data_IF_359008767584
#
_entry.id   IF_359008767584
#
_cell.length_a   1.000
_cell.length_b   1.000
_cell.length_c   1.000
_cell.angle_alpha   90.00
_cell.angle_beta   90.00
_cell.angle_gamma   90.00
#
_symmetry.space_group_name_H-M   'P 1'
#
loop_
_entity.id
_entity.type
_entity.pdbx_description
1 polymer ?
#
# COMPACT_ATOMS: atom_id res chain seq x y z
N UNK A 1 14.10 5.65 0.95
CA UNK A 1 12.85 4.54 1.41
C UNK A 1 13.23 3.60 0.35
N UNK A 2 13.14 1.97 1.12
CA UNK A 2 13.59 1.02 0.73
C UNK A 2 12.32 0.26 -0.11
N UNK A 3 12.04 -0.35 -1.32
CA UNK A 3 11.04 -1.05 -1.61
C UNK A 3 11.66 -2.06 -2.15
N UNK A 4 12.21 -3.28 -1.23
CA UNK A 4 13.13 -4.20 -2.00
C UNK A 4 14.33 -3.93 -2.61
N UNK A 5 14.73 -4.05 -3.48
CA UNK A 5 16.00 -3.37 -4.12
C UNK A 5 15.53 -1.75 -5.20
N UNK A 6 14.49 -1.29 -4.59
CA UNK A 6 13.90 0.12 -5.16
C UNK A 6 13.98 1.15 -4.58
N UNK A 7 14.56 1.81 -4.41
CA UNK A 7 14.94 3.22 -3.39
C UNK A 7 13.79 4.03 -4.37
N UNK A 8 12.81 4.99 -3.38
CA UNK A 8 12.08 5.64 -3.57
C UNK A 8 11.97 7.03 -2.64
N UNK A 9 12.27 7.94 -3.76
CA UNK A 9 12.30 9.73 -2.55
C UNK A 9 12.80 10.57 -3.46
N UNK A 10 12.91 11.94 -2.84
CA UNK A 10 13.10 13.10 -3.75
C UNK A 10 14.04 13.38 -4.69
N UNK A 11 15.45 12.45 -4.62
CA UNK A 11 16.48 12.58 -5.14
C UNK A 11 16.55 10.77 -6.23
N UNK A 12 15.98 10.21 -6.41
CA UNK A 12 15.73 8.71 -6.82
C UNK A 12 14.89 9.07 -8.13
N UNK A 13 14.82 7.79 -9.26
CA UNK A 13 14.27 7.61 -10.24
C UNK A 13 12.80 7.47 -10.52
N UNK A 14 12.27 8.23 -10.80
CA UNK A 14 10.37 7.84 -10.60
C UNK A 14 10.32 6.16 -11.24
N UNK A 15 10.20 5.27 -10.15
CA UNK A 15 10.04 4.16 -10.05
C UNK A 15 8.26 4.49 -10.80
N UNK A 16 8.45 2.83 -11.90
CA UNK A 16 7.24 2.47 -12.77
C UNK A 16 6.43 1.32 -12.07
N UNK A 17 5.64 1.71 -11.71
CA UNK A 17 4.97 0.18 -11.07
C UNK A 17 3.34 0.05 -12.03
N UNK A 18 3.25 -0.91 -12.10
CA UNK A 18 2.11 -2.00 -12.67
C UNK A 18 1.36 -2.82 -11.55
N UNK A 19 0.02 -3.06 -12.20
CA UNK A 19 -0.51 -4.04 -11.35
C UNK A 19 -1.23 -5.28 -12.29
N UNK A 20 -0.92 -6.20 -10.96
CA UNK A 20 -1.43 -7.61 -12.04
C UNK A 20 -3.04 -7.41 -11.80
N UNK A 21 -3.82 -7.54 -13.20
CA UNK A 21 -5.20 -7.89 -13.13
C UNK A 21 -5.92 -9.06 -13.43
N UNK A 22 -4.55 -10.40 -13.53
CA UNK A 22 -5.44 -11.67 -13.47
C UNK A 22 -5.96 -11.86 -12.29
N UNK A 23 -6.65 -12.86 -12.41
CA UNK A 23 -7.45 -13.11 -10.99
C UNK A 23 -6.85 -14.09 -10.20
N UNK A 24 -6.75 -14.18 -9.00
CA UNK A 24 -6.10 -14.07 -8.19
C UNK A 24 -5.50 -15.92 -8.14
N UNK A 25 -6.94 -16.59 -8.33
CA UNK A 25 -6.68 -18.04 -8.47
C UNK A 25 -5.90 -18.63 -10.10
N UNK A 26 -5.70 -18.01 -11.20
CA UNK A 26 -4.82 -18.04 -12.15
C UNK A 26 -3.48 -17.70 -11.78
N UNK A 27 -2.65 -19.08 -10.62
CA UNK A 27 -1.23 -18.48 -10.56
C UNK A 27 -0.50 -18.22 -11.73
N UNK A 28 -0.94 -19.33 -12.89
CA UNK A 28 0.49 -19.72 -13.86
C UNK A 28 -0.02 -18.05 -15.16
N UNK A 29 -0.97 -17.77 -15.03
CA UNK A 29 -1.59 -16.31 -15.82
C UNK A 29 -0.91 -15.20 -14.83
N UNK A 30 -1.06 -15.18 -13.44
CA UNK A 30 -0.15 -13.62 -12.94
C UNK A 30 0.83 -13.91 -13.41
N UNK A 31 2.03 -15.31 -12.70
CA UNK A 31 3.67 -15.16 -13.63
C UNK A 31 3.47 -14.52 -14.62
N UNK A 32 3.23 -14.96 -15.74
CA UNK A 32 3.17 -15.02 -17.22
C UNK A 32 2.61 -13.25 -17.20
N UNK A 33 1.74 -12.87 -16.59
CA UNK A 33 1.93 -11.35 -16.57
C UNK A 33 2.94 -10.79 -15.86
N UNK A 34 3.76 -11.12 -14.61
CA UNK A 34 4.88 -10.48 -14.17
C UNK A 34 5.78 -10.49 -14.36
N UNK A 35 6.11 -11.37 -15.76
CA UNK A 35 7.75 -11.64 -16.49
C UNK A 35 7.25 -11.11 -17.37
N UNK A 36 6.24 -10.17 -18.51
CA UNK A 36 5.81 -9.85 -19.39
C UNK A 36 5.78 -8.43 -18.86
N UNK A 37 5.29 -7.95 -17.60
CA UNK A 37 5.70 -6.30 -17.06
C UNK A 37 7.67 -6.24 -16.85
N UNK A 38 8.16 -6.83 -15.76
CA UNK A 38 9.51 -7.00 -16.14
C UNK A 38 10.26 -7.31 -17.42
N UNK A 39 9.75 -7.63 -17.95
CA UNK A 39 10.46 -7.44 -19.77
C UNK A 39 10.05 -6.13 -20.17
N UNK A 40 9.23 -5.50 -19.68
CA UNK A 40 8.53 -4.07 -19.81
C UNK A 40 9.00 -3.09 -19.58
N UNK A 41 10.23 -3.40 -18.54
CA UNK A 41 10.77 -2.41 -17.86
C UNK A 41 10.35 -1.94 -16.34
N UNK A 42 8.91 -2.44 -16.12
CA UNK A 42 8.40 -2.22 -14.65
C UNK A 42 9.14 -2.75 -13.24
N UNK A 43 9.45 -1.96 -12.89
CA UNK A 43 10.55 -1.65 -11.45
C UNK A 43 9.61 -2.40 -10.13
N UNK A 44 8.16 -2.18 -10.03
CA UNK A 44 7.38 -2.77 -8.81
C UNK A 44 6.17 -3.23 -9.65
N UNK A 45 6.02 -4.45 -9.12
CA UNK A 45 4.73 -4.95 -9.01
C UNK A 45 3.96 -4.90 -8.01
N UNK A 46 2.33 -4.60 -8.51
CA UNK A 46 1.30 -4.54 -7.44
C UNK A 46 0.70 -6.05 -7.83
N UNK A 47 -0.22 -6.90 -6.96
CA UNK A 47 -0.76 -7.84 -6.61
C UNK A 47 -2.40 -7.80 -5.60
N UNK A 48 -3.71 -8.00 -6.33
CA UNK A 48 -4.45 -7.84 -5.04
C UNK A 48 -4.52 -9.31 -4.12
N UNK A 49 -4.65 -9.35 -2.84
CA UNK A 49 -4.53 -10.14 -2.00
C UNK A 49 -5.93 -10.69 -1.20
N UNK A 50 -6.65 -11.29 -1.76
CA UNK A 50 -7.78 -10.90 -1.36
C UNK A 50 -8.70 -12.02 0.13
N UNK A 51 -7.57 -13.00 -0.24
CA UNK A 51 -7.85 -14.04 0.89
C UNK A 51 -6.72 -14.76 1.28
N UNK A 52 -6.45 -15.36 1.98
CA UNK A 52 -5.61 -16.39 2.80
C UNK A 52 -4.91 -17.15 1.39
N UNK A 53 -5.88 -18.20 1.00
CA UNK A 53 -5.23 -18.71 0.05
C UNK A 53 -4.83 -17.90 -1.21
N UNK A 54 -5.04 -16.93 -1.68
CA UNK A 54 -4.17 -15.79 -2.39
C UNK A 54 -2.51 -15.89 -2.16
N UNK A 55 -2.81 -15.39 -0.89
CA UNK A 55 -1.17 -15.59 -0.41
C UNK A 55 -0.01 -16.72 -0.83
N UNK A 56 -0.55 -17.66 -1.42
CA UNK A 56 0.25 -18.70 -2.39
C UNK A 56 1.09 -17.76 -3.55
N UNK A 57 0.33 -17.43 -4.25
CA UNK A 57 0.36 -15.88 -5.27
C UNK A 57 1.99 -15.29 -4.95
N UNK A 58 1.89 -14.82 -3.79
CA UNK A 58 3.18 -13.99 -3.78
C UNK A 58 4.23 -14.99 -3.69
N UNK A 59 4.33 -15.93 -2.88
CA UNK A 59 5.37 -17.24 -2.84
C UNK A 59 5.96 -17.73 -4.61
N UNK A 60 4.90 -17.74 -5.48
CA UNK A 60 5.22 -18.50 -6.58
C UNK A 60 5.71 -17.40 -7.29
N UNK A 61 4.93 -15.90 -7.44
CA UNK A 61 5.36 -14.79 -8.22
C UNK A 61 6.83 -14.61 -8.06
N UNK A 62 7.32 -14.52 -6.67
CA UNK A 62 8.39 -14.10 -6.23
C UNK A 62 9.83 -15.39 -6.68
N UNK A 63 9.62 -16.53 -7.04
CA UNK A 63 10.16 -17.32 -7.37
C UNK A 63 10.26 -17.72 -9.20
N UNK A 64 9.96 -16.35 -9.23
CA UNK A 64 9.65 -16.20 -11.23
C UNK A 64 10.94 -14.84 -11.78
N UNK A 65 10.02 -13.99 -10.40
CA UNK A 65 10.46 -12.74 -11.20
C UNK A 65 11.56 -12.29 -9.80
N UNK A 66 12.26 -11.16 -10.06
CA UNK A 66 13.24 -10.64 -8.74
C UNK A 66 12.92 -9.20 -8.42
N UNK A 67 12.15 -8.81 -9.47
CA UNK A 67 11.60 -7.01 -9.17
C UNK A 67 10.43 -6.86 -7.74
N UNK A 68 10.28 -6.11 -7.03
CA UNK A 68 9.85 -6.13 -6.05
C UNK A 68 7.74 -6.09 -5.81
N UNK A 69 7.62 -6.95 -5.09
CA UNK A 69 5.86 -7.34 -5.05
C UNK A 69 5.52 -6.59 -3.95
N UNK A 70 4.38 -6.05 -4.16
CA UNK A 70 3.73 -5.28 -2.97
C UNK A 70 2.35 -5.67 -2.95
N UNK A 71 1.68 -6.02 -2.21
CA UNK A 71 0.50 -6.72 -1.98
C UNK A 71 -0.47 -5.99 -1.33
N UNK A 72 -1.45 -5.95 -1.86
CA UNK A 72 -2.70 -4.84 -1.87
C UNK A 72 -4.12 -5.99 -1.49
N UNK A 73 -4.07 -5.03 0.36
CA UNK A 73 -4.72 -5.60 0.88
C UNK A 73 -5.92 -4.69 1.49
N UNK A 74 -7.41 -5.33 1.61
CA UNK A 74 -8.37 -4.36 1.81
C UNK A 74 -9.03 -4.31 3.18
N UNK A 75 -9.16 -5.50 4.11
CA UNK A 75 -9.78 -5.86 5.07
C UNK A 75 -9.50 -6.50 6.25
N UNK A 76 -8.53 -7.64 5.84
CA UNK A 76 -8.05 -8.97 7.17
C UNK A 76 -6.42 -8.60 7.31
N UNK A 77 -6.34 -8.18 8.48
CA UNK A 77 -5.38 -7.96 8.65
C UNK A 77 -4.26 -9.26 9.14
N UNK A 78 -4.84 -10.50 8.92
CA UNK A 78 -4.05 -11.95 8.76
C UNK A 78 -3.43 -12.05 7.44
N UNK A 79 -4.31 -11.70 6.40
CA UNK A 79 -3.56 -11.79 5.04
C UNK A 79 -2.58 -10.48 5.05
N UNK A 80 -2.44 -9.86 5.77
CA UNK A 80 -1.51 -8.51 5.52
C UNK A 80 -0.16 -9.42 5.97
N UNK A 81 -0.52 -10.16 7.76
CA UNK A 81 0.58 -10.92 8.37
C UNK A 81 1.43 -12.44 7.18
N UNK A 82 0.18 -12.74 6.91
CA UNK A 82 0.84 -14.16 5.71
C UNK A 82 1.45 -13.63 4.62
N UNK A 83 0.92 -12.30 4.04
CA UNK A 83 1.70 -11.36 2.85
C UNK A 83 3.40 -10.72 3.41
N UNK A 84 3.70 -10.48 4.29
CA UNK A 84 4.92 -10.26 4.94
C UNK A 84 5.95 -11.67 5.42
N UNK A 85 5.06 -12.37 5.96
CA UNK A 85 5.81 -13.78 6.01
C UNK A 85 6.21 -14.65 4.10
N UNK A 86 5.47 -14.39 3.65
CA UNK A 86 5.62 -14.75 2.48
C UNK A 86 6.56 -14.45 1.43
N UNK A 87 7.08 -13.06 2.71
CA UNK A 87 8.35 -11.93 2.19
C UNK A 87 8.07 -10.78 0.77
N UNK A 88 7.06 -11.03 0.60
CA UNK A 88 6.24 -9.10 0.15
C UNK A 88 6.99 -8.42 0.09
N UNK A 89 7.53 -7.29 -0.67
CA UNK A 89 8.78 -6.18 -0.70
C UNK A 89 7.90 -4.52 -0.40
N UNK A 90 6.45 -4.44 0.24
CA UNK A 90 5.47 -3.70 0.17
C UNK A 90 4.13 -4.08 1.02
N UNK A 91 3.88 -3.65 1.76
CA UNK A 91 2.09 -4.16 1.93
C UNK A 91 1.37 -2.50 1.65
N UNK A 92 0.00 -2.46 0.78
CA UNK A 92 -0.62 -1.72 0.54
C UNK A 92 -1.61 -2.10 1.48
N UNK A 93 -2.42 -1.33 2.62
CA UNK A 93 -3.73 -1.22 3.51
C UNK A 93 -3.85 0.25 3.75
N UNK A 94 -5.10 0.18 4.43
CA UNK A 94 -5.84 1.49 5.17
C UNK A 94 -6.11 1.28 5.79
N UNK A 95 -5.28 1.28 7.31
CA UNK A 95 -4.79 1.33 8.97
C UNK A 95 -6.33 0.82 8.99
N UNK A 96 -7.55 1.89 8.76
CA UNK A 96 -8.91 1.87 9.78
C UNK A 96 -9.51 1.29 9.21
N UNK A 97 -9.48 0.45 7.65
CA UNK A 97 -10.28 -0.81 7.74
C UNK A 97 -9.96 -2.39 7.98
N UNK A 98 -8.70 -2.48 8.64
CA UNK A 98 -7.99 -3.39 9.07
C UNK A 98 -8.58 -4.15 10.37
N UNK A 99 -9.05 -3.25 11.18
CA UNK A 99 -9.79 -3.59 12.38
C UNK A 99 -9.56 -2.24 13.63
N UNK A 100 -9.27 -3.03 14.64
CA UNK A 100 -9.14 -2.31 16.16
C UNK A 100 -7.56 -2.04 16.02
N UNK A 101 -7.03 -1.32 17.56
CA UNK A 101 -5.65 -1.16 17.55
C UNK A 101 -4.77 -2.04 17.81
N UNK A 102 -5.22 -3.37 18.02
CA UNK A 102 -4.55 -4.63 18.16
C UNK A 102 -4.05 -5.08 17.19
N UNK A 103 -5.02 -5.06 15.67
CA UNK A 103 -4.57 -6.18 14.53
C UNK A 103 -3.95 -4.87 13.37
N UNK A 104 -4.10 -3.08 14.24
CA UNK A 104 -3.02 -2.37 13.49
C UNK A 104 -1.89 -2.81 13.91
N UNK A 105 -1.59 -2.49 15.03
CA UNK A 105 -0.33 -3.46 15.73
C UNK A 105 -0.05 -4.74 15.77
N UNK A 106 -0.64 -5.87 15.58
CA UNK A 106 -0.12 -6.70 14.94
C UNK A 106 0.64 -6.66 13.28
N UNK A 107 0.19 -6.17 12.52
CA UNK A 107 0.60 -6.01 11.03
C UNK A 107 1.49 -4.68 11.58
N UNK A 108 1.80 -4.03 12.01
CA UNK A 108 3.20 -2.77 12.27
C UNK A 108 3.84 -3.28 13.14
N UNK A 109 4.27 -4.48 13.89
CA UNK A 109 4.80 -5.15 14.19
C UNK A 109 5.83 -6.40 12.92
N UNK A 110 5.02 -7.20 12.60
CA UNK A 110 5.38 -8.39 11.59
C UNK A 110 6.08 -7.43 10.43
N UNK A 111 5.52 -6.26 10.24
CA UNK A 111 6.16 -5.33 8.87
C UNK A 111 7.28 -4.54 9.32
N UNK A 112 7.49 -3.89 10.98
CA UNK A 112 9.18 -3.68 11.26
C UNK A 112 9.90 -4.72 11.84
N UNK A 113 9.38 -5.81 12.08
CA UNK A 113 10.53 -7.32 12.34
C UNK A 113 11.22 -7.37 10.75
N UNK A 114 10.11 -7.26 9.60
CA UNK A 114 10.63 -7.46 8.23
C UNK A 114 11.32 -6.33 7.71
N UNK A 115 11.54 -5.14 7.86
CA UNK A 115 11.58 -4.04 7.57
C UNK A 115 10.85 -3.61 5.96
N UNK A 116 9.92 -3.72 6.07
CA UNK A 116 8.82 -4.10 5.30
C UNK A 116 8.06 -2.54 5.15
N UNK A 117 7.80 -1.71 4.01
CA UNK A 117 7.03 -0.39 4.30
C UNK A 117 5.33 -0.55 4.19
N UNK A 118 4.94 0.02 4.92
CA UNK A 118 3.67 0.21 4.71
C UNK A 118 3.00 1.37 3.76
N UNK A 119 2.28 1.08 2.87
CA UNK A 119 1.46 2.07 1.89
C UNK A 119 -0.12 2.37 2.44
N UNK A 120 -0.09 3.98 2.91
CA UNK A 120 -1.33 4.45 3.30
C UNK A 120 -2.50 4.48 1.95
N UNK A 121 -3.61 4.03 1.47
CA UNK A 121 -4.16 4.15 0.35
C UNK A 121 -5.50 5.03 0.93
N UNK A 122 -5.51 6.70 0.26
CA UNK A 122 -6.88 7.26 1.04
C UNK A 122 -6.79 7.31 -0.44
N UNK A 123 -8.50 7.52 -0.57
CA UNK A 123 -9.29 7.83 -2.07
C UNK A 123 -10.47 8.33 -1.54
N UNK A 124 -10.69 10.21 -2.45
CA UNK A 124 -11.97 10.70 -2.05
C UNK A 124 -13.32 9.87 -2.28
N UNK A 125 -12.99 8.60 -3.08
CA UNK A 125 -14.77 7.84 -2.87
C UNK A 125 -14.98 7.49 -1.38
N UNK A 126 -13.86 6.78 -0.72
CA UNK A 126 -13.79 6.19 0.36
C UNK A 126 -13.38 6.94 1.39
N UNK A 127 -13.61 8.06 2.17
CA UNK A 127 -13.24 8.77 3.48
C UNK A 127 -14.10 8.23 4.07
N UNK A 128 -13.47 8.33 5.63
CA UNK A 128 -14.25 8.59 6.94
C UNK A 128 -15.48 8.61 6.90
N UNK A 129 -16.46 8.29 8.09
CA UNK A 129 -17.88 9.10 8.14
C UNK A 129 -17.63 10.31 8.98
N UNK A 130 -16.45 10.09 9.81
CA UNK A 130 -15.95 11.30 10.67
C UNK A 130 -15.77 12.28 10.09
N UNK A 131 -14.96 12.17 8.65
CA UNK A 131 -14.14 13.33 8.38
C UNK A 131 -15.16 13.79 7.37
N UNK A 132 -16.00 12.73 6.97
CA UNK A 132 -17.01 13.31 5.37
C UNK A 132 -18.24 14.39 6.65
N UNK A 133 -18.61 14.01 7.68
CA UNK A 133 -19.08 14.11 8.61
C UNK A 133 -18.94 15.66 8.80
N UNK A 134 -17.39 16.20 8.94
CA UNK A 134 -16.46 17.76 9.53
C UNK A 134 -16.73 18.30 8.12
N UNK A 135 -16.34 17.98 6.92
CA UNK A 135 -15.87 18.41 5.91
C UNK A 135 -17.44 18.48 4.66
N UNK A 136 -18.22 17.73 4.75
CA UNK A 136 -19.13 17.48 3.68
C UNK A 136 -19.30 16.77 2.69
N UNK A 137 -18.48 17.03 2.16
CA UNK A 137 -17.45 16.20 0.64
C UNK A 137 -16.05 16.28 1.00
N UNK A 138 -15.93 15.20 0.18
CA UNK A 138 -14.06 15.19 -0.44
C UNK A 138 -13.71 16.56 -0.70
N UNK A 139 -12.62 16.95 0.44
CA UNK A 139 -12.01 18.49 0.17
C UNK A 139 -10.09 17.72 0.47
N UNK A 140 -9.08 18.58 -0.21
CA UNK A 140 -7.78 18.69 -0.11
C UNK A 140 -7.74 18.31 1.35
N UNK A 141 -8.41 19.16 1.99
CA UNK A 141 -8.06 19.32 3.57
C UNK A 141 -8.56 17.77 4.09
N UNK A 142 -9.56 17.01 3.60
CA UNK A 142 -10.28 16.24 4.62
C UNK A 142 -9.29 14.78 3.63
N UNK A 143 -9.12 14.67 3.06
CA UNK A 143 -7.92 13.96 2.19
C UNK A 143 -6.46 14.07 3.14
N UNK A 144 -5.65 15.10 3.38
CA UNK A 144 -4.72 15.20 4.00
C UNK A 144 -5.08 14.90 5.54
N UNK A 145 -6.03 15.27 6.20
CA UNK A 145 -6.32 14.93 7.55
C UNK A 145 -6.75 13.25 7.70
N UNK A 146 -7.02 12.56 6.48
CA UNK A 146 -7.22 10.92 5.95
C UNK A 146 -5.87 10.29 6.42
N UNK A 147 -5.20 10.89 5.48
CA UNK A 147 -3.85 10.21 5.25
C UNK A 147 -2.98 9.93 7.02
N UNK A 148 -2.91 11.50 7.44
CA UNK A 148 -2.28 11.79 8.35
C UNK A 148 -2.82 11.06 9.89
N UNK A 149 -4.44 11.10 9.67
CA UNK A 149 -5.10 10.01 11.12
C UNK A 149 -4.44 8.26 10.40
N UNK A 150 -4.44 7.82 9.52
CA UNK A 150 -3.91 6.90 9.14
C UNK A 150 -2.27 6.40 9.39
N UNK A 151 -1.41 7.65 9.18
CA UNK A 151 -0.19 7.02 9.51
C UNK A 151 -0.23 7.58 10.93
N UNK A 152 -0.60 8.22 11.86
CA UNK A 152 -0.54 8.55 12.94
C UNK A 152 -1.00 7.31 13.82
N UNK A 153 -1.94 5.98 13.51
CA UNK A 153 -2.57 4.76 13.79
C UNK A 153 -1.30 3.96 13.78
N UNK A 154 -0.83 4.29 12.59
CA UNK A 154 0.81 3.42 12.61
C UNK A 154 1.97 3.56 13.93
N UNK A 155 2.40 5.72 13.63
CA UNK A 155 3.00 5.53 14.69
C UNK A 155 2.69 5.63 15.89
N UNK A 156 1.96 4.92 16.08
CA UNK A 156 1.27 4.92 17.60
C UNK A 156 1.75 3.56 18.35
N UNK A 157 2.53 2.74 17.00
CA UNK A 157 2.83 1.00 17.32
C UNK A 157 4.49 1.27 16.86
N UNK A 158 5.24 2.29 17.05
CA UNK A 158 6.57 3.16 16.38
C UNK A 158 6.81 2.03 14.90
N UNK A 159 5.80 2.55 14.33
CA UNK A 159 6.00 2.13 12.60
C UNK A 159 6.27 3.33 12.05
N UNK A 160 7.60 3.97 11.71
CA UNK A 160 7.46 5.01 10.78
C UNK A 160 7.89 4.52 9.03
N UNK A 161 7.94 3.81 8.79
CA UNK A 161 8.16 3.11 7.78
C UNK A 161 7.41 3.04 6.36
N UNK A 162 6.82 4.42 6.34
CA UNK A 162 5.15 4.88 5.70
C UNK A 162 5.17 5.39 4.64
N UNK A 163 4.35 5.06 3.32
CA UNK A 163 4.20 5.65 1.91
C UNK A 163 3.04 5.67 2.04
N UNK A 164 2.62 7.10 1.86
CA UNK A 164 1.25 7.69 1.86
C UNK A 164 0.84 7.92 0.55
N UNK A 165 -0.43 7.45 -0.13
CA UNK A 165 -0.90 7.41 -1.54
C UNK A 165 -2.36 8.38 -1.14
N UNK A 166 -2.63 9.38 -2.00
CA UNK A 166 -3.92 10.35 -2.10
C UNK A 166 -4.17 10.33 -3.51
N UNK A 167 -5.71 9.53 -3.64
CA UNK A 167 -6.11 9.30 -5.21
C UNK A 167 -7.37 9.88 -5.39
N UNK A 168 -7.39 11.05 -6.51
CA UNK A 168 -8.71 11.50 -6.48
C UNK A 168 -9.12 11.44 -8.01
N UNK A 169 -10.36 11.71 -8.43
CA UNK A 169 -10.70 11.66 -9.85
C UNK A 169 -10.39 13.38 -10.39
N UNK A 170 -10.01 14.20 -9.39
CA UNK A 170 -10.47 15.24 -9.68
C UNK A 170 -8.62 15.72 -9.46
N UNK A 171 -7.95 15.99 -10.37
CA UNK A 171 -6.58 16.28 -10.55
C UNK A 171 -6.18 17.79 -9.60
N UNK A 172 -6.96 18.41 -9.21
CA UNK A 172 -6.58 19.61 -8.84
C UNK A 172 -6.49 19.11 -6.85
N UNK A 173 -7.59 18.85 -6.66
CA UNK A 173 -8.08 18.40 -5.49
C UNK A 173 -6.66 17.79 -4.78
N UNK A 174 -6.25 16.44 -6.06
CA UNK A 174 -5.35 15.62 -5.56
C UNK A 174 -4.02 16.25 -5.28
N UNK A 175 -3.38 17.00 -6.27
CA UNK A 175 -2.21 17.91 -6.30
C UNK A 175 -2.05 18.33 -4.48
N UNK A 176 -3.13 19.55 -4.65
CA UNK A 176 -3.67 20.36 -3.61
C UNK A 176 -3.67 19.40 -2.17
N UNK A 177 -4.20 18.17 -2.09
CA UNK A 177 -3.82 17.02 -0.86
C UNK A 177 -2.11 16.76 -0.62
N UNK A 178 -1.72 16.45 -1.84
CA UNK A 178 -0.05 16.40 -1.76
C UNK A 178 0.56 17.24 -1.26
N UNK A 179 0.14 18.38 -1.77
CA UNK A 179 1.11 19.63 -1.38
C UNK A 179 1.03 19.80 0.57
N UNK A 180 -0.74 19.93 0.96
CA UNK A 180 -0.89 19.99 2.09
C UNK A 180 -0.38 18.91 3.10
N UNK A 181 -0.53 17.39 2.59
CA UNK A 181 0.83 16.44 3.46
C UNK A 181 2.38 16.66 2.98
N UNK A 182 2.37 17.35 2.29
CA UNK A 182 3.71 17.44 2.27
C UNK A 182 4.08 18.92 3.72
N UNK A 183 3.47 19.35 3.34
CA UNK A 183 3.89 20.72 4.31
C UNK A 183 3.41 20.48 5.65
N UNK A 184 2.90 19.07 5.98
CA UNK A 184 2.88 18.17 7.67
C UNK A 184 3.47 17.30 7.87
N UNK A 185 4.21 16.53 6.74
CA UNK A 185 4.75 15.35 6.96
C UNK A 185 6.43 15.46 7.18
N UNK A 186 6.85 15.22 7.55
CA UNK A 186 8.32 15.38 7.50
C UNK A 186 9.27 14.32 7.17
#
# INVERSE_FOLDING_TARGET
MNIGNVCIGKDEKIAVQSMLNIPAHDIQGNIDQAMKLKAAGCDIIRVAVPNLESVELIYKIKSFVDIPLVADIHFDYKIAIECANAGVDKIRINPGNIGDDSRVEAVANICNEKNIPIRIGVNSGSLEKEILAKYLHPTPEALCESALYHAALLEKFDFDNIVISIKSSNVNMMVKSYELVADRCN
#
